data_IF_539762452244
#
_entry.id   IF_539762452244
#
_cell.length_a   1.000
_cell.length_b   1.000
_cell.length_c   1.000
_cell.angle_alpha   90.00
_cell.angle_beta   90.00
_cell.angle_gamma   90.00
#
_symmetry.space_group_name_H-M   'P 1'
#
loop_
_entity.id
_entity.type
_entity.pdbx_description
1 polymer ?
#
# COMPACT_ATOMS: atom_id res chain seq x y z
N UNK A 1 -1.60 -28.37 2.61
CA UNK A 1 -1.30 -28.43 1.22
C UNK A 1 -0.05 -28.28 1.78
N UNK A 2 0.76 -29.16 1.14
CA UNK A 2 2.90 -28.99 1.12
C UNK A 2 3.18 -27.14 -0.46
N UNK A 3 3.48 -26.39 -0.15
CA UNK A 3 4.55 -25.50 -0.38
C UNK A 3 5.85 -25.97 -0.79
N UNK A 4 6.21 -25.54 -1.95
CA UNK A 4 7.83 -25.77 -2.26
C UNK A 4 8.04 -23.94 -1.52
N UNK A 5 7.09 -23.10 -2.12
CA UNK A 5 7.84 -21.84 -1.76
C UNK A 5 6.21 -21.09 -1.45
N UNK A 6 6.24 -20.74 -0.22
CA UNK A 6 5.70 -19.80 0.68
C UNK A 6 5.29 -18.53 0.57
N UNK A 7 4.89 -18.01 -0.26
CA UNK A 7 5.02 -16.56 -0.37
C UNK A 7 4.07 -15.40 0.58
N UNK A 8 4.35 -15.12 1.64
CA UNK A 8 2.89 -14.36 2.77
C UNK A 8 3.49 -12.82 2.55
N UNK A 9 1.97 -12.18 2.10
CA UNK A 9 2.47 -11.02 1.17
C UNK A 9 1.83 -10.60 0.04
N UNK A 10 1.06 -9.65 -0.32
CA UNK A 10 0.11 -9.07 -1.21
C UNK A 10 0.91 -8.04 -2.17
N UNK A 11 2.28 -7.15 -2.60
CA UNK A 11 2.59 -6.38 -2.51
C UNK A 11 3.94 -6.86 -3.79
N UNK A 12 4.35 -5.61 -4.11
CA UNK A 12 5.64 -5.77 -5.17
C UNK A 12 6.22 -6.79 -4.93
N UNK A 13 6.89 -6.56 -3.68
CA UNK A 13 7.91 -7.69 -3.22
C UNK A 13 7.56 -9.38 -3.73
N UNK A 14 6.46 -9.05 -3.56
CA UNK A 14 5.74 -10.66 -4.05
C UNK A 14 5.22 -11.11 -4.88
N UNK A 15 5.06 -10.12 -5.93
CA UNK A 15 4.81 -10.82 -7.64
C UNK A 15 6.34 -10.74 -7.98
N UNK A 16 7.43 -9.87 -7.42
CA UNK A 16 9.32 -10.20 -7.78
C UNK A 16 9.63 -11.24 -7.04
N UNK A 17 8.97 -11.43 -6.27
CA UNK A 17 9.81 -13.33 -5.75
C UNK A 17 8.80 -14.26 -6.29
N UNK A 18 7.48 -14.21 -7.36
CA UNK A 18 7.26 -15.09 -7.96
C UNK A 18 7.93 -15.08 -9.12
N UNK A 19 8.31 -13.50 -10.17
CA UNK A 19 9.10 -14.36 -11.13
C UNK A 19 10.83 -14.57 -11.02
N UNK A 20 10.83 -13.89 -10.01
CA UNK A 20 12.59 -14.42 -9.52
C UNK A 20 12.41 -15.93 -9.20
N UNK A 21 11.46 -16.58 -8.30
CA UNK A 21 11.06 -18.62 -8.80
C UNK A 21 10.73 -18.75 -9.59
N UNK A 22 10.42 -18.27 -10.81
CA UNK A 22 9.98 -19.18 -11.89
C UNK A 22 11.10 -18.89 -12.62
N UNK A 23 12.26 -17.91 -12.81
CA UNK A 23 13.22 -17.79 -13.26
C UNK A 23 14.43 -19.00 -13.04
N UNK A 24 14.49 -19.35 -11.36
CA UNK A 24 15.44 -20.36 -11.27
C UNK A 24 14.88 -21.80 -10.54
N UNK A 25 13.73 -21.67 -10.50
CA UNK A 25 12.75 -23.19 -10.15
C UNK A 25 11.54 -23.28 -10.78
N UNK A 26 11.60 -23.30 -12.25
CA UNK A 26 10.53 -22.83 -13.31
C UNK A 26 9.07 -24.02 -12.57
N UNK A 27 9.37 -25.47 -12.56
CA UNK A 27 7.98 -25.76 -11.69
C UNK A 27 8.01 -25.83 -10.53
N UNK A 28 8.52 -25.08 -9.90
CA UNK A 28 8.22 -25.54 -7.89
C UNK A 28 6.77 -24.76 -7.70
N UNK A 29 5.55 -25.45 -6.94
CA UNK A 29 4.41 -25.10 -6.40
C UNK A 29 4.76 -24.02 -5.36
N UNK A 30 4.06 -22.96 -6.15
CA UNK A 30 4.48 -21.57 -4.96
C UNK A 30 2.59 -21.81 -4.45
N UNK A 31 3.10 -21.29 -3.13
CA UNK A 31 1.65 -20.30 -2.94
C UNK A 31 1.68 -19.38 -2.18
N UNK A 32 0.56 -18.25 -2.68
CA UNK A 32 0.76 -17.01 -2.24
C UNK A 32 -0.12 -16.64 -1.46
N UNK A 33 -0.20 -16.30 0.31
CA UNK A 33 -1.05 -15.61 0.83
C UNK A 33 -0.92 -13.81 0.79
N UNK A 34 -2.20 -13.50 1.08
CA UNK A 34 -2.42 -12.26 0.95
C UNK A 34 -3.89 -11.78 2.33
N UNK A 35 -3.10 -10.75 2.82
CA UNK A 35 -4.20 -10.16 4.10
C UNK A 35 -5.32 -9.78 3.02
N UNK A 36 -5.01 -8.69 2.08
CA UNK A 36 -5.81 -8.10 0.93
C UNK A 36 -6.83 -9.16 0.49
N UNK A 37 -7.81 -8.71 -0.16
CA UNK A 37 -8.88 -9.34 -1.04
C UNK A 37 -8.25 -9.03 -2.68
N UNK A 38 -7.38 -8.88 -2.94
CA UNK A 38 -6.12 -8.67 -4.08
C UNK A 38 -5.33 -9.25 -4.40
N UNK A 39 -4.92 -9.74 -5.52
CA UNK A 39 -3.74 -10.15 -6.17
C UNK A 39 -2.38 -9.21 -6.06
N UNK A 40 -1.05 -9.64 -5.95
CA UNK A 40 -0.34 -8.37 -5.90
C UNK A 40 -0.52 -7.45 -7.11
N UNK A 41 -0.07 -6.23 -6.45
CA UNK A 41 -0.05 -4.90 -6.80
C UNK A 41 0.90 -3.68 -6.59
N UNK A 42 1.15 -2.45 -6.74
CA UNK A 42 2.12 -1.58 -6.78
C UNK A 42 1.34 -0.66 -6.11
N UNK A 43 2.22 -0.01 -5.34
CA UNK A 43 1.46 1.11 -4.24
C UNK A 43 1.81 2.56 -4.51
N UNK A 44 2.69 3.01 -5.49
CA UNK A 44 2.53 4.13 -5.86
C UNK A 44 2.21 4.78 -6.71
N UNK A 45 1.20 4.14 -7.65
CA UNK A 45 0.11 4.46 -8.07
C UNK A 45 -1.23 5.19 -7.24
N UNK A 46 -1.05 4.74 -6.46
CA UNK A 46 -2.49 4.69 -4.84
C UNK A 46 -2.68 6.36 -4.36
N UNK A 47 -1.36 6.83 -4.43
CA UNK A 47 -1.42 8.54 -3.95
C UNK A 47 -1.50 9.29 -5.45
N UNK A 48 -1.20 8.71 -6.65
CA UNK A 48 -1.04 8.85 -7.95
C UNK A 48 -2.24 9.10 -8.60
N UNK A 49 -2.07 8.42 -10.03
CA UNK A 49 -3.14 8.46 -11.08
C UNK A 49 -4.17 7.69 -10.40
N UNK A 50 -4.07 6.54 -9.74
CA UNK A 50 -5.74 6.11 -9.15
C UNK A 50 -6.45 6.71 -8.55
N UNK A 51 -5.85 7.69 -7.35
CA UNK A 51 -6.40 8.48 -6.49
C UNK A 51 -7.04 9.08 -7.56
N UNK A 52 -6.24 10.19 -8.00
CA UNK A 52 -6.45 11.40 -9.57
C UNK A 52 -7.70 10.84 -10.15
N UNK A 53 -7.98 9.81 -10.30
CA UNK A 53 -9.13 8.62 -11.20
C UNK A 53 -8.53 9.11 -12.77
N UNK A 54 -7.02 9.16 -13.17
CA UNK A 54 -6.72 9.70 -14.07
C UNK A 54 -6.27 7.83 -15.25
N UNK A 55 -6.15 7.13 -13.87
CA UNK A 55 -6.15 5.32 -14.66
C UNK A 55 -7.04 4.85 -13.81
N UNK A 56 -7.66 3.84 -14.08
CA UNK A 56 -8.02 2.89 -13.24
C UNK A 56 -7.59 2.14 -12.60
N UNK A 57 -8.15 1.34 -11.48
CA UNK A 57 -7.35 0.22 -10.32
C UNK A 57 -6.35 -0.92 -11.02
N UNK A 58 -6.81 -0.90 -12.22
CA UNK A 58 -6.00 -2.05 -13.22
C UNK A 58 -4.65 -1.10 -13.69
N UNK A 59 -4.27 -0.56 -13.30
CA UNK A 59 -2.71 0.29 -13.46
C UNK A 59 -1.99 -0.14 -12.47
N UNK A 60 -2.48 -0.53 -11.30
CA UNK A 60 -1.66 -1.08 -10.10
C UNK A 60 -1.25 -2.43 -10.20
N UNK A 61 -1.68 -3.16 -11.05
CA UNK A 61 -0.86 -4.58 -11.08
C UNK A 61 0.02 -4.92 -12.12
N UNK A 62 0.69 -5.18 -11.78
CA UNK A 62 2.07 -5.45 -12.21
C UNK A 62 2.00 -6.89 -13.08
N UNK A 63 0.68 -7.37 -13.38
CA UNK A 63 0.51 -8.83 -13.84
C UNK A 63 -0.91 -9.22 -13.52
N UNK A 64 -1.65 -9.41 -14.66
CA UNK A 64 -2.76 -9.98 -14.95
C UNK A 64 -3.23 -11.21 -14.05
N UNK A 65 -4.54 -11.43 -14.11
CA UNK A 65 -5.05 -12.78 -13.23
C UNK A 65 -5.08 -13.93 -13.60
N UNK A 66 -4.56 -14.14 -14.61
CA UNK A 66 -4.49 -15.10 -16.03
C UNK A 66 -2.77 -15.69 -15.87
N UNK A 67 -2.21 -14.30 -15.31
CA UNK A 67 -0.75 -15.10 -15.57
C UNK A 67 -0.27 -15.52 -14.58
N UNK A 68 -1.19 -15.61 -12.70
CA UNK A 68 -0.75 -16.35 -11.46
C UNK A 68 -0.87 -17.81 -11.96
N UNK A 69 -1.76 -18.16 -12.35
CA UNK A 69 -2.67 -19.33 -13.07
C UNK A 69 -1.52 -20.00 -13.94
N UNK A 70 -1.25 -19.42 -14.99
CA UNK A 70 0.22 -20.23 -15.85
C UNK A 70 1.00 -20.19 -15.11
N UNK A 71 1.52 -19.32 -14.41
CA UNK A 71 2.54 -19.62 -13.35
C UNK A 71 2.79 -21.36 -12.34
N UNK A 72 1.22 -21.19 -12.22
CA UNK A 72 1.34 -22.43 -11.06
C UNK A 72 1.41 -22.17 -9.31
N UNK A 73 0.66 -20.65 -9.41
CA UNK A 73 0.72 -19.93 -8.34
C UNK A 73 -0.49 -20.37 -7.88
N UNK A 74 -0.52 -20.69 -6.83
CA UNK A 74 -2.16 -21.34 -5.52
C UNK A 74 -2.33 -19.95 -4.83
N UNK A 75 -3.11 -19.00 -5.31
CA UNK A 75 -2.96 -17.86 -4.48
C UNK A 75 -4.67 -18.15 -3.21
N UNK A 76 -3.66 -17.79 -1.90
CA UNK A 76 -4.79 -17.75 -1.02
C UNK A 76 -5.12 -16.46 0.08
N UNK A 77 -6.53 -15.58 -0.91
CA UNK A 77 -6.46 -13.83 -1.03
C UNK A 77 -7.22 -14.05 0.14
N UNK A 78 -7.26 -12.96 0.81
CA UNK A 78 -8.35 -12.06 2.18
C UNK A 78 -7.79 -13.35 3.44
N UNK A 79 -7.46 -14.18 3.16
CA UNK A 79 -7.04 -15.19 4.52
C UNK A 79 -5.28 -15.10 4.77
N UNK A 80 -5.36 -14.15 5.89
CA UNK A 80 -3.60 -13.73 6.30
C UNK A 80 -3.22 -14.92 7.20
N UNK A 81 -1.69 -14.95 7.36
CA UNK A 81 -0.70 -15.64 7.82
C UNK A 81 -0.83 -15.15 9.54
N UNK A 82 -1.96 -15.60 10.39
CA UNK A 82 -1.36 -15.10 11.64
C UNK A 82 -0.51 -16.12 12.39
N UNK A 83 0.15 -16.78 12.35
CA UNK A 83 1.27 -17.67 13.22
C UNK A 83 2.37 -18.71 12.23
N UNK A 84 3.64 -18.14 12.57
CA UNK A 84 4.48 -18.84 11.89
C UNK A 84 5.51 -19.72 12.71
N UNK A 85 5.28 -21.11 12.39
CA UNK A 85 6.63 -22.03 13.24
C UNK A 85 7.55 -22.11 12.02
N UNK A 86 8.38 -21.70 12.37
CA UNK A 86 10.19 -21.75 11.45
C UNK A 86 11.00 -23.49 12.09
N UNK A 87 10.35 -23.48 12.91
CA UNK A 87 11.40 -25.39 13.52
C UNK A 87 10.22 -26.53 12.86
N UNK A 88 8.50 -26.52 12.72
CA UNK A 88 8.03 -27.11 12.07
C UNK A 88 7.93 -26.74 10.51
N UNK A 89 8.13 -25.83 10.70
CA UNK A 89 8.06 -25.45 8.78
C UNK A 89 6.47 -25.35 8.43
N UNK A 90 5.56 -24.78 9.56
CA UNK A 90 4.14 -24.68 9.43
C UNK A 90 3.96 -22.84 9.02
N UNK A 91 2.80 -22.76 8.36
CA UNK A 91 1.78 -21.65 8.92
C UNK A 91 0.48 -21.54 9.09
N UNK A 92 -0.12 -20.90 9.88
CA UNK A 92 -1.58 -20.79 10.22
C UNK A 92 -2.27 -19.71 9.53
N UNK A 93 -3.18 -19.72 8.33
CA UNK A 93 -3.94 -18.76 7.99
C UNK A 93 -5.20 -18.57 9.27
N UNK A 94 -5.56 -17.02 9.13
CA UNK A 94 -6.71 -16.41 9.95
C UNK A 94 -7.94 -17.74 9.93
N UNK A 95 -8.38 -18.42 8.80
CA UNK A 95 -9.68 -19.27 8.66
C UNK A 95 -9.34 -20.73 9.60
N UNK A 96 -7.88 -20.94 10.40
CA UNK A 96 -7.68 -21.85 10.54
C UNK A 96 -6.60 -22.98 9.67
N UNK A 97 -6.82 -22.52 8.70
CA UNK A 97 -5.96 -24.03 7.94
C UNK A 97 -4.77 -23.13 8.17
N UNK A 98 -3.81 -24.99 7.82
CA UNK A 98 -2.53 -24.29 8.53
C UNK A 98 -1.51 -25.31 7.22
N UNK A 99 -0.56 -24.89 6.60
CA UNK A 99 -0.03 -24.69 5.23
C UNK A 99 1.64 -24.94 6.07
N UNK A 100 1.94 -26.09 5.01
CA UNK A 100 3.50 -26.96 5.59
C UNK A 100 4.26 -26.23 4.18
N UNK A 101 5.60 -26.01 4.50
CA UNK A 101 6.30 -25.34 3.42
C UNK A 101 7.99 -25.91 3.47
N UNK A 102 8.42 -25.78 2.48
CA UNK A 102 10.11 -25.77 2.51
C UNK A 102 10.78 -24.44 2.21
N UNK A 103 10.13 -23.55 2.05
CA UNK A 103 10.85 -22.19 2.05
C UNK A 103 9.58 -21.28 1.73
N UNK A 104 9.78 -20.32 2.85
CA UNK A 104 8.52 -19.55 3.47
C UNK A 104 9.73 -18.04 3.06
N UNK A 105 8.72 -16.97 2.29
CA UNK A 105 9.44 -15.44 1.94
C UNK A 105 8.36 -14.24 3.07
N UNK A 106 8.63 -13.79 3.75
CA UNK A 106 7.95 -12.84 4.41
C UNK A 106 8.09 -11.28 3.66
N UNK A 107 7.00 -11.24 2.55
CA UNK A 107 6.80 -9.98 2.13
C UNK A 107 5.75 -9.15 2.65
N UNK A 108 5.78 -9.39 3.84
CA UNK A 108 4.44 -8.53 4.36
C UNK A 108 4.62 -7.30 4.67
N UNK A 109 5.87 -6.41 4.16
CA UNK A 109 5.46 -5.11 4.21
C UNK A 109 5.79 -4.22 5.29
N UNK A 110 4.38 -3.33 5.20
CA UNK A 110 4.59 -2.07 6.48
C UNK A 110 3.05 -2.05 6.76
N UNK A 111 2.79 -1.64 7.95
CA UNK A 111 1.50 -1.11 8.47
C UNK A 111 1.17 0.76 8.10
N UNK A 112 -0.02 0.89 8.19
CA UNK A 112 -0.12 2.71 8.64
C UNK A 112 0.57 2.62 10.18
N UNK A 113 0.79 4.26 10.37
CA UNK A 113 0.87 4.31 11.72
C UNK A 113 -0.36 4.85 12.13
N UNK A 114 -1.29 4.75 12.85
CA UNK A 114 -2.87 5.40 13.20
C UNK A 114 -2.25 6.83 13.68
N UNK A 115 -3.37 7.82 13.84
CA UNK A 115 -3.34 8.66 15.05
C UNK A 115 -3.80 7.93 15.74
N UNK A 116 -3.40 8.62 17.40
CA UNK A 116 -4.22 8.55 18.48
C UNK A 116 -4.08 9.23 19.38
N UNK A 117 -5.60 9.99 18.33
CA UNK A 117 -5.97 10.94 19.25
C UNK A 117 -7.80 11.19 19.25
N UNK A 118 -8.56 11.65 20.05
CA UNK A 118 -9.67 11.87 19.91
C UNK A 118 -10.63 11.91 18.93
N UNK A 119 -11.18 11.19 18.22
CA UNK A 119 -11.62 11.01 17.15
C UNK A 119 -11.46 10.55 15.59
N UNK A 120 -10.09 9.83 15.63
CA UNK A 120 -9.27 9.31 15.19
C UNK A 120 -10.35 8.60 14.00
N UNK A 121 -11.07 8.00 14.57
CA UNK A 121 -11.99 6.65 14.37
C UNK A 121 -13.58 7.19 13.82
N UNK A 122 -13.70 8.77 13.46
CA UNK A 122 -14.78 9.07 12.98
C UNK A 122 -14.91 9.24 11.28
N UNK A 123 -15.96 8.87 11.03
CA UNK A 123 -15.88 8.57 9.41
C UNK A 123 -15.32 10.47 8.71
N UNK A 124 -14.60 10.20 7.44
CA UNK A 124 -13.84 11.53 7.06
C UNK A 124 -12.85 11.26 7.51
N UNK A 125 -12.23 10.55 8.46
CA UNK A 125 -10.87 10.15 8.47
C UNK A 125 -10.28 9.17 7.70
N UNK A 126 -9.69 9.16 7.08
CA UNK A 126 -8.69 8.25 5.83
C UNK A 126 -7.57 7.95 6.49
N UNK A 127 -6.83 6.93 5.80
CA UNK A 127 -5.60 6.79 5.69
C UNK A 127 -5.38 6.20 4.77
N UNK A 128 -3.76 6.26 4.16
CA UNK A 128 -3.64 5.66 2.63
C UNK A 128 -2.56 4.80 2.23
N UNK A 129 -2.85 3.72 2.42
CA UNK A 129 -2.01 2.15 1.93
C UNK A 129 -2.49 1.09 1.06
N UNK A 130 -3.36 0.98 0.96
CA UNK A 130 -4.16 -0.36 0.41
C UNK A 130 -5.21 0.37 -0.82
N UNK A 131 -5.36 -0.36 -1.78
CA UNK A 131 -6.31 0.08 -2.94
C UNK A 131 -7.37 0.29 -2.27
N UNK A 132 -8.23 -0.37 -1.58
CA UNK A 132 -9.16 0.36 -0.88
C UNK A 132 -9.55 1.11 -0.30
N UNK A 133 -8.22 1.51 0.32
CA UNK A 133 -8.09 3.02 1.33
C UNK A 133 -7.73 3.94 -0.30
N UNK A 134 -7.38 4.32 -0.95
CA UNK A 134 -6.96 5.16 -2.46
C UNK A 134 -8.30 5.32 -2.59
N UNK A 135 -9.34 4.23 -3.16
CA UNK A 135 -10.93 4.48 -3.94
C UNK A 135 -11.51 4.94 -2.77
N UNK A 136 -11.32 4.64 -1.40
CA UNK A 136 -12.40 5.23 -0.67
C UNK A 136 -12.10 6.89 -0.23
N UNK A 137 -10.70 6.92 -0.28
CA UNK A 137 -10.30 8.52 -0.60
C UNK A 137 -10.61 9.35 -1.55
N UNK A 138 -10.70 8.42 -2.73
CA UNK A 138 -10.53 9.18 -3.89
C UNK A 138 -12.56 9.47 -4.22
N UNK A 139 -12.79 8.63 -3.45
CA UNK A 139 -14.57 9.35 -3.26
C UNK A 139 -14.81 10.49 -1.98
N UNK A 140 -14.28 10.33 -1.19
CA UNK A 140 -13.87 11.50 0.08
C UNK A 140 -13.73 12.64 -0.29
N UNK A 141 -12.53 12.82 -1.40
CA UNK A 141 -11.85 13.90 -1.94
C UNK A 141 -13.68 14.41 -3.08
N UNK A 142 -14.30 13.85 -3.49
CA UNK A 142 -15.15 14.44 -4.77
C UNK A 142 -16.07 15.20 -3.53
N UNK A 143 -16.22 14.13 -3.11
CA UNK A 143 -17.67 15.02 -1.87
C UNK A 143 -17.17 16.03 -0.43
N UNK A 144 -15.47 16.29 -0.41
CA UNK A 144 -15.07 17.30 0.12
C UNK A 144 -14.78 18.89 0.20
N UNK A 145 -15.05 19.59 0.61
CA UNK A 145 -14.28 20.82 0.31
C UNK A 145 -13.22 21.48 0.84
N UNK A 146 -13.42 20.83 1.97
CA UNK A 146 -11.93 20.84 2.36
C UNK A 146 -11.55 19.68 3.51
N UNK A 147 -10.37 19.45 3.20
CA UNK A 147 -9.07 18.55 3.37
C UNK A 147 -8.12 18.63 4.09
N UNK A 148 -7.71 18.02 5.49
CA UNK A 148 -6.91 18.39 6.20
C UNK A 148 -6.09 17.21 6.05
N UNK A 149 -4.80 17.50 5.89
CA UNK A 149 -3.53 16.39 5.79
C UNK A 149 -2.56 16.83 6.29
N UNK A 150 -2.55 15.40 7.39
CA UNK A 150 -1.63 15.40 8.84
C UNK A 150 -0.25 14.43 8.17
N UNK A 151 0.55 15.09 8.36
CA UNK A 151 2.04 14.31 7.92
C UNK A 151 2.79 14.92 6.42
N UNK A 152 3.78 15.85 6.17
CA UNK A 152 4.46 16.28 5.13
C UNK A 152 5.31 15.53 4.75
N UNK A 153 5.32 14.13 4.45
CA UNK A 153 6.16 13.24 3.86
C UNK A 153 5.72 13.44 2.51
N UNK A 154 6.52 12.56 1.71
CA UNK A 154 6.05 11.89 0.11
C UNK A 154 4.30 11.80 0.11
N UNK A 155 4.16 10.72 0.80
CA UNK A 155 2.84 10.32 0.34
C UNK A 155 1.32 11.76 0.29
N UNK A 156 1.86 12.53 2.26
CA UNK A 156 1.10 13.22 2.49
C UNK A 156 1.27 14.28 1.58
N UNK A 157 2.62 14.60 0.79
CA UNK A 157 2.78 16.04 -0.50
C UNK A 157 1.59 15.32 -1.27
N UNK A 158 2.14 14.53 -2.02
CA UNK A 158 1.07 13.78 -3.41
C UNK A 158 -0.27 13.56 -2.75
N UNK A 159 -0.93 13.58 -1.51
CA UNK A 159 -2.38 13.52 -1.32
C UNK A 159 -2.73 15.02 -1.29
N UNK A 160 -2.05 15.93 -1.03
CA UNK A 160 -2.19 17.06 -1.10
C UNK A 160 -2.23 17.85 -2.48
N UNK A 161 -1.56 17.10 -3.23
CA UNK A 161 -1.24 18.09 -4.33
C UNK A 161 -3.01 17.30 -5.36
N UNK A 162 -3.20 15.79 -4.83
CA UNK A 162 -4.38 15.47 -5.45
C UNK A 162 -5.88 15.91 -4.88
N UNK A 163 -6.02 16.71 -3.87
CA UNK A 163 -6.74 17.00 -3.34
C UNK A 163 -6.85 18.39 -3.84
N UNK A 164 -5.92 19.36 -4.14
CA UNK A 164 -6.14 20.31 -4.65
C UNK A 164 -6.60 20.26 -6.03
N UNK A 165 -5.94 19.05 -6.65
CA UNK A 165 -6.56 18.78 -8.08
C UNK A 165 -8.11 18.55 -8.20
N UNK A 166 -8.66 18.44 -7.55
CA UNK A 166 -9.95 18.36 -6.72
C UNK A 166 -11.15 19.11 -6.26
N UNK A 167 -10.31 20.43 -6.39
CA UNK A 167 -10.61 21.88 -6.23
C UNK A 167 -10.96 21.70 -4.51
N UNK A 168 -10.31 21.13 -3.89
CA UNK A 168 -10.73 20.97 -2.53
C UNK A 168 -9.33 22.16 -1.94
N UNK A 169 -9.62 23.43 -0.62
CA UNK A 169 -8.90 24.25 0.16
C UNK A 169 -8.25 22.64 0.89
N UNK A 170 -6.93 23.03 0.91
CA UNK A 170 -6.23 21.79 1.40
C UNK A 170 -4.91 22.66 2.88
N UNK A 171 -5.38 22.21 4.12
CA UNK A 171 -4.37 22.20 5.21
C UNK A 171 -3.46 21.41 5.27
N UNK A 172 -2.55 21.55 5.45
CA UNK A 172 -0.91 20.56 5.58
C UNK A 172 -0.45 20.60 7.02
N UNK A 173 -0.52 19.72 7.83
CA UNK A 173 0.07 19.86 9.52
C UNK A 173 1.17 19.20 9.08
N UNK A 174 2.75 19.58 9.37
CA UNK A 174 3.92 18.99 10.07
C UNK A 174 4.69 19.27 10.93
N UNK A 175 4.40 18.34 11.82
CA UNK A 175 5.31 18.82 13.03
C UNK A 175 6.37 19.46 12.57
N UNK A 176 7.36 19.24 11.74
CA UNK A 176 9.04 19.46 11.46
C UNK A 176 8.76 21.28 10.97
N UNK A 177 9.88 21.64 10.91
CA UNK A 177 9.68 23.06 10.62
C UNK A 177 9.74 23.10 9.09
N UNK A 178 9.79 22.04 7.87
CA UNK A 178 9.53 21.80 7.07
C UNK A 178 9.08 20.41 6.25
N UNK A 179 8.10 20.37 5.18
CA UNK A 179 7.99 19.33 4.62
C UNK A 179 9.34 18.60 4.25
N UNK A 180 9.39 16.68 4.14
CA UNK A 180 10.39 15.77 3.89
C UNK A 180 11.56 16.53 5.31
N UNK A 181 12.26 16.64 5.90
CA UNK A 181 13.30 17.56 6.36
C UNK A 181 14.12 16.28 6.48
N UNK A 182 13.50 15.19 7.21
CA UNK A 182 14.05 14.17 7.82
C UNK A 182 15.05 13.28 6.45
N UNK A 183 14.13 13.49 5.01
CA UNK A 183 14.99 13.05 4.06
C UNK A 183 15.46 13.72 3.43
N UNK A 184 15.29 14.78 2.99
CA UNK A 184 15.79 15.65 2.34
C UNK A 184 16.78 17.24 2.67
N UNK A 185 16.47 17.22 4.02
CA UNK A 185 17.42 18.51 4.49
C UNK A 185 16.40 19.72 4.39
N UNK A 186 16.84 20.70 5.18
CA UNK A 186 15.87 21.82 5.11
C UNK A 186 15.27 23.03 4.09
N UNK A 187 16.63 22.99 3.22
CA UNK A 187 17.09 23.65 2.61
C UNK A 187 15.73 23.01 0.90
N UNK A 188 15.64 22.01 0.85
CA UNK A 188 15.01 21.19 -0.29
C UNK A 188 13.68 21.02 0.33
N UNK A 189 13.61 20.78 1.87
CA UNK A 189 12.32 20.79 2.25
C UNK A 189 11.51 22.01 2.06
N UNK A 190 12.10 23.07 2.47
CA UNK A 190 11.51 24.49 2.09
C UNK A 190 11.00 24.60 0.68
N UNK A 191 11.99 24.38 -0.33
CA UNK A 191 11.36 24.54 -1.95
C UNK A 191 9.80 23.37 -1.87
N UNK A 192 9.53 22.32 -1.29
CA UNK A 192 8.97 21.20 -1.28
C UNK A 192 7.58 21.89 -1.02
N UNK A 193 7.75 22.66 0.15
CA UNK A 193 6.82 23.92 1.20
C UNK A 193 6.21 25.08 0.02
N UNK A 194 7.27 25.49 -0.34
CA UNK A 194 6.75 26.94 -1.07
C UNK A 194 5.97 26.34 -2.52
N UNK A 195 6.38 25.19 -3.18
CA UNK A 195 6.26 24.58 -4.47
C UNK A 195 4.39 24.83 -3.93
N UNK A 196 3.85 23.79 -2.87
CA UNK A 196 2.35 23.42 -2.30
C UNK A 196 1.94 24.13 -2.03
N UNK A 197 2.19 25.24 -1.47
CA UNK A 197 1.96 26.81 -0.83
C UNK A 197 1.78 27.42 -2.71
N UNK A 198 2.40 27.72 -3.31
CA UNK A 198 2.25 28.27 -4.20
C UNK A 198 0.96 27.61 -4.69
N UNK A 199 0.64 26.36 -5.34
CA UNK A 199 -0.36 25.45 -5.59
C UNK A 199 -2.15 25.43 -3.98
N UNK A 200 -1.50 26.74 -3.36
CA UNK A 200 -2.84 26.90 -2.51
C UNK A 200 -2.78 25.69 -1.86
N UNK A 201 -2.02 24.79 -1.52
CA UNK A 201 -2.03 24.23 0.68
C UNK A 201 -1.49 25.62 1.39
N UNK A 202 -2.51 25.39 2.14
CA UNK A 202 -2.01 26.31 3.57
C UNK A 202 -1.09 24.97 4.64
N UNK A 203 -0.11 25.19 4.59
CA UNK A 203 1.12 24.70 5.32
C UNK A 203 1.44 24.93 6.99
N UNK A 204 0.89 24.32 8.19
CA UNK A 204 0.86 24.55 9.40
C UNK A 204 1.96 23.70 10.12
#
# INVERSE_FOLDING_TARGET
MDARYLIIGGGLAAAKAIEGVREHDRDAPITLVTEENHLPYERPPLSKDVLLGTTGADAAFPHPPEWYAEQGVTPLIGDPVVALDASGRTATLRGGAVLSWERALLATGSSVRTLRVPGADLPGVHYLRTLDDSLSLREGLRESRDVVVVGGGWIGLEVAAAARANDCRVTLIEPQAVPLERVVGPEIGSWFGELHAAHGVQLR
#
